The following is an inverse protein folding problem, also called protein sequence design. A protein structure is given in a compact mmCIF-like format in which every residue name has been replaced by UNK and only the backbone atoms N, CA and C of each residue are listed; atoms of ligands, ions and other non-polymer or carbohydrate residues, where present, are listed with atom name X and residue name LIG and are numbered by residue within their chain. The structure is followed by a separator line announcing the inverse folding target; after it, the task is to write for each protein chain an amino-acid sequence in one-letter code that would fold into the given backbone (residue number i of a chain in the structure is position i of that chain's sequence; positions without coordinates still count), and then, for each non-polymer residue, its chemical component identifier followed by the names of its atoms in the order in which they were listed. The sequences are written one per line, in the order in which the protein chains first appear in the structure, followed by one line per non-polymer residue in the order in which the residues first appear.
data_IF_313998355194
#
_entry.id   IF_313998355194
#
_cell.length_a   1.000
_cell.length_b   1.000
_cell.length_c   1.000
_cell.angle_alpha   90.00
_cell.angle_beta   90.00
_cell.angle_gamma   90.00
#
_symmetry.space_group_name_H-M   'P 1'
#
loop_
_entity.id
_entity.type
_entity.pdbx_description
1 polymer ?
#
# COMPACT_ATOMS: atom_id res chain seq x y z
N UNK A 1 -11.52 -12.67 -59.32
CA UNK A 1 -12.96 -13.97 -59.27
C UNK A 1 -13.19 -13.12 -58.15
N UNK A 2 -14.26 -12.07 -58.23
CA UNK A 2 -15.16 -11.71 -57.54
C UNK A 2 -15.78 -12.69 -56.70
N UNK A 3 -16.26 -12.10 -55.40
CA UNK A 3 -17.51 -11.13 -55.20
C UNK A 3 -17.27 -10.49 -54.12
N UNK A 4 -17.79 -9.36 -54.36
CA UNK A 4 -18.14 -8.65 -52.75
C UNK A 4 -19.45 -8.75 -52.47
N UNK A 5 -19.91 -8.85 -51.18
CA UNK A 5 -21.27 -8.24 -50.67
C UNK A 5 -21.12 -7.09 -49.63
N UNK A 6 -21.54 -6.03 -49.54
CA UNK A 6 -22.21 -5.17 -49.00
C UNK A 6 -23.41 -4.98 -48.75
N UNK A 7 -23.95 -4.84 -46.96
CA UNK A 7 -25.13 -4.55 -47.07
C UNK A 7 -24.88 -4.00 -45.66
N UNK A 8 -25.38 -2.59 -45.61
CA UNK A 8 -26.09 -1.58 -45.04
C UNK A 8 -27.07 -1.70 -43.86
N UNK A 9 -27.11 0.15 -43.27
CA UNK A 9 -27.52 0.73 -42.28
C UNK A 9 -29.10 -0.10 -42.12
N UNK A 10 -29.41 0.37 -40.92
CA UNK A 10 -30.97 0.76 -40.60
C UNK A 10 -30.95 1.14 -39.29
N UNK A 11 -31.19 2.38 -38.97
CA UNK A 11 -31.68 3.00 -37.40
C UNK A 11 -32.93 2.90 -37.34
N UNK A 12 -33.31 2.58 -36.14
CA UNK A 12 -34.71 2.68 -35.95
C UNK A 12 -34.48 3.09 -34.06
N UNK A 13 -35.01 4.30 -33.84
CA UNK A 13 -35.36 4.86 -32.98
C UNK A 13 -36.67 4.23 -32.44
N UNK A 14 -36.55 3.81 -31.19
CA UNK A 14 -38.13 3.70 -30.30
C UNK A 14 -38.21 4.26 -29.12
N UNK A 15 -38.72 5.35 -28.46
CA UNK A 15 -38.80 5.85 -27.54
C UNK A 15 -39.70 4.99 -26.58
N UNK A 16 -39.25 4.45 -25.03
CA UNK A 16 -39.94 3.91 -24.11
C UNK A 16 -39.74 4.88 -23.21
N UNK A 17 -41.02 4.92 -22.24
CA UNK A 17 -41.58 5.64 -21.06
C UNK A 17 -40.61 4.92 -19.97
N UNK A 18 -40.24 6.26 -19.06
CA UNK A 18 -39.63 5.97 -17.79
C UNK A 18 -40.25 5.05 -16.67
N UNK A 19 -39.92 3.32 -16.43
CA UNK A 19 -40.89 2.84 -15.47
C UNK A 19 -40.37 2.79 -14.09
N UNK A 20 -41.39 3.34 -13.49
CA UNK A 20 -40.84 3.64 -12.14
C UNK A 20 -40.08 3.20 -11.12
N UNK A 21 -38.95 3.75 -10.50
CA UNK A 21 -38.29 3.45 -9.50
C UNK A 21 -38.76 2.97 -8.01
N UNK A 22 -38.82 1.44 -7.80
CA UNK A 22 -38.76 0.92 -6.73
C UNK A 22 -38.48 2.22 -5.30
N UNK A 23 -39.25 2.19 -4.63
CA UNK A 23 -39.01 2.89 -3.37
C UNK A 23 -37.81 2.15 -2.76
N UNK A 24 -36.43 1.92 -2.44
CA UNK A 24 -35.72 1.16 -1.48
C UNK A 24 -36.27 1.69 -0.38
N UNK A 25 -36.83 1.37 1.10
CA UNK A 25 -37.09 1.51 2.38
C UNK A 25 -36.03 2.05 2.71
N UNK A 26 -35.70 3.65 3.63
CA UNK A 26 -34.70 4.02 4.46
C UNK A 26 -34.66 2.91 5.36
N UNK A 27 -33.72 2.41 5.61
CA UNK A 27 -32.81 1.82 6.53
C UNK A 27 -32.50 2.66 7.76
N UNK A 28 -32.60 3.06 8.92
CA UNK A 28 -32.54 3.83 9.73
C UNK A 28 -30.82 3.90 9.93
N UNK A 29 -30.35 5.16 10.23
CA UNK A 29 -29.19 5.14 10.74
C UNK A 29 -28.42 4.32 11.33
N UNK A 30 -29.07 3.44 12.37
CA UNK A 30 -29.24 3.01 13.61
C UNK A 30 -28.41 1.55 13.16
N UNK A 31 -28.74 1.06 12.15
CA UNK A 31 -28.77 -0.65 11.85
C UNK A 31 -27.79 -0.71 10.70
N UNK A 32 -26.58 0.23 10.20
CA UNK A 32 -25.53 0.21 9.05
C UNK A 32 -24.68 0.65 10.27
N UNK A 33 -24.85 0.24 12.08
CA UNK A 33 -23.45 0.69 12.90
C UNK A 33 -23.19 -0.68 12.98
N UNK A 34 -23.88 -1.67 12.71
CA UNK A 34 -23.92 -3.04 13.97
C UNK A 34 -23.15 -4.02 12.77
N UNK A 35 -23.60 -3.71 11.41
CA UNK A 35 -22.69 -4.52 10.71
C UNK A 35 -21.81 -4.66 9.72
N UNK A 36 -20.86 -3.31 10.13
CA UNK A 36 -19.47 -2.85 9.54
C UNK A 36 -18.77 -4.14 10.32
N UNK A 37 -17.52 -4.80 10.10
CA UNK A 37 -16.93 -4.90 10.67
C UNK A 37 -15.56 -4.60 11.61
N UNK A 38 -15.18 -4.24 12.95
CA UNK A 38 -14.88 -3.52 13.61
C UNK A 38 -13.54 -2.63 13.11
N UNK A 39 -14.13 -1.61 12.69
CA UNK A 39 -12.50 -0.75 11.85
C UNK A 39 -11.63 -0.61 12.95
N UNK A 40 -10.64 -1.26 12.73
CA UNK A 40 -9.47 -1.13 14.05
C UNK A 40 -8.75 0.31 13.40
N UNK A 41 -9.46 1.52 13.64
CA UNK A 41 -8.78 2.32 13.93
C UNK A 41 -7.57 2.47 14.56
N UNK A 42 -6.49 2.97 14.35
CA UNK A 42 -4.98 2.34 15.09
C UNK A 42 -5.50 3.15 16.17
N UNK A 43 -5.24 2.96 17.88
CA UNK A 43 -5.30 3.10 19.18
C UNK A 43 -4.41 4.31 18.55
N UNK A 44 -4.92 5.45 19.54
CA UNK A 44 -4.08 6.77 19.79
C UNK A 44 -2.66 5.95 20.71
N UNK A 45 -1.89 6.17 20.04
CA UNK A 45 -0.15 6.12 20.33
C UNK A 45 -0.75 6.45 21.86
N UNK A 46 -0.66 5.15 22.94
CA UNK A 46 -0.60 5.68 24.01
C UNK A 46 1.06 5.70 24.26
N UNK A 47 1.62 7.17 24.49
CA UNK A 47 3.20 7.08 24.52
C UNK A 47 3.31 6.36 25.73
N UNK A 48 4.32 5.11 25.45
CA UNK A 48 4.90 4.93 26.82
C UNK A 48 5.83 5.81 26.76
N UNK A 49 5.96 6.25 28.08
CA UNK A 49 7.19 7.32 28.47
C UNK A 49 8.48 6.82 28.29
N UNK A 50 9.46 6.84 27.47
CA UNK A 50 11.17 6.92 27.78
C UNK A 50 11.26 5.22 26.76
N UNK A 51 10.63 4.82 26.07
CA UNK A 51 11.27 3.79 24.90
C UNK A 51 12.47 4.33 24.43
N UNK A 52 13.79 4.07 24.19
CA UNK A 52 14.45 4.39 23.27
C UNK A 52 14.58 3.32 22.11
N UNK A 53 13.95 3.52 21.11
CA UNK A 53 13.81 2.29 20.16
C UNK A 53 15.12 2.58 19.18
N UNK A 54 15.75 3.48 19.52
CA UNK A 54 17.10 3.89 18.49
C UNK A 54 18.14 2.28 18.75
N UNK A 55 18.14 1.68 20.10
CA UNK A 55 18.91 0.99 20.31
C UNK A 55 18.40 -1.02 19.75
N UNK A 56 17.07 -0.40 19.35
CA UNK A 56 16.98 -1.88 18.66
C UNK A 56 18.08 -2.59 18.13
N UNK A 57 18.29 -4.20 18.64
CA UNK A 57 18.97 -5.00 18.73
C UNK A 57 18.67 -6.14 17.35
N UNK A 58 17.19 -6.38 17.83
CA UNK A 58 16.45 -7.51 17.13
C UNK A 58 15.41 -7.13 16.79
N UNK A 59 13.73 -7.64 15.87
CA UNK A 59 12.73 -7.80 16.25
C UNK A 59 12.51 -8.52 15.38
N UNK A 60 11.44 -9.52 15.91
CA UNK A 60 10.85 -10.65 15.52
C UNK A 60 9.47 -10.43 15.11
N UNK A 61 8.80 -10.38 14.58
CA UNK A 61 7.32 -10.66 14.08
C UNK A 61 6.58 -11.52 14.54
N UNK A 62 5.45 -11.73 15.44
CA UNK A 62 5.38 -12.41 16.46
C UNK A 62 3.62 -13.00 15.98
N UNK A 63 3.76 -11.94 15.15
CA UNK A 63 1.71 -12.30 14.74
C UNK A 63 1.33 -10.86 13.89
N UNK A 64 0.16 -11.03 13.14
CA UNK A 64 -0.50 -9.90 12.18
C UNK A 64 -0.30 -8.45 13.34
N UNK A 65 0.16 -7.56 13.14
CA UNK A 65 0.77 -6.13 13.28
C UNK A 65 1.62 -6.10 14.85
N UNK A 66 1.90 -7.45 15.31
CA UNK A 66 2.68 -7.37 16.56
C UNK A 66 4.34 -7.93 16.27
N UNK A 67 5.30 -6.98 16.82
CA UNK A 67 6.77 -7.63 16.67
C UNK A 67 6.91 -7.23 18.62
N UNK A 68 7.98 -8.36 18.88
CA UNK A 68 9.04 -8.30 19.76
C UNK A 68 10.08 -8.04 19.55
N UNK A 69 10.40 -6.62 20.02
CA UNK A 69 11.73 -5.84 20.49
C UNK A 69 12.91 -6.63 21.09
N UNK A 70 14.37 -6.81 20.61
CA UNK A 70 15.10 -6.82 21.90
C UNK A 70 15.89 -5.75 21.57
N UNK A 71 15.93 -4.92 23.46
CA UNK A 71 16.61 -3.86 23.47
C UNK A 71 18.09 -4.10 24.59
N UNK A 72 18.77 -3.19 24.69
CA UNK A 72 19.42 -3.50 25.47
C UNK A 72 18.77 -4.00 27.14
N UNK A 73 19.15 -5.70 27.52
CA UNK A 73 18.58 -6.05 28.88
C UNK A 73 17.12 -6.13 28.92
N UNK A 74 16.53 -6.13 27.86
CA UNK A 74 15.08 -6.32 27.85
C UNK A 74 14.65 -6.69 26.51
N UNK A 75 13.41 -7.54 26.13
CA UNK A 75 12.31 -7.41 25.34
C UNK A 75 11.28 -6.82 25.91
N UNK A 76 10.48 -6.48 24.60
CA UNK A 76 9.58 -5.47 24.34
C UNK A 76 8.51 -5.63 23.15
N UNK A 77 6.91 -6.13 23.56
CA UNK A 77 6.41 -6.32 22.44
C UNK A 77 5.69 -5.33 22.26
N UNK A 78 5.60 -4.69 20.87
CA UNK A 78 4.95 -3.63 20.21
C UNK A 78 3.56 -4.06 19.18
N UNK A 79 2.85 -2.97 19.11
CA UNK A 79 2.23 -2.99 17.36
C UNK A 79 3.04 -2.27 16.79
N UNK A 80 3.56 -2.63 15.17
CA UNK A 80 4.05 -2.44 14.39
C UNK A 80 3.51 -1.27 13.41
N UNK A 81 2.02 -1.11 13.60
CA UNK A 81 1.32 -0.20 13.44
C UNK A 81 1.69 1.19 13.56
N UNK A 82 2.54 1.27 15.03
CA UNK A 82 2.65 2.67 15.75
C UNK A 82 3.83 3.03 15.39
N UNK A 83 4.58 2.34 14.86
CA UNK A 83 6.09 2.58 14.55
C UNK A 83 6.27 3.19 13.45
N UNK A 84 6.72 4.32 13.68
CA UNK A 84 6.91 5.34 12.49
C UNK A 84 8.45 5.45 11.84
N UNK A 85 7.98 5.16 10.52
CA UNK A 85 9.72 5.40 9.86
C UNK A 85 10.24 6.23 10.12
N UNK A 86 9.45 7.88 10.50
CA UNK A 86 10.36 9.08 10.83
C UNK A 86 11.21 8.99 12.28
N UNK A 87 10.28 8.76 13.05
CA UNK A 87 10.25 8.88 14.41
C UNK A 87 11.05 7.34 14.77
N UNK A 88 10.99 6.26 14.33
CA UNK A 88 11.18 5.30 14.94
C UNK A 88 12.16 4.39 14.07
N UNK A 89 12.53 5.01 13.05
CA UNK A 89 13.56 4.36 12.12
C UNK A 89 14.66 2.81 12.22
N UNK A 90 14.81 2.67 12.97
CA UNK A 90 15.84 2.05 13.70
C UNK A 90 14.96 0.61 13.78
N UNK A 91 13.67 0.82 14.81
CA UNK A 91 12.94 -0.06 14.98
C UNK A 91 12.06 -0.51 13.93
N UNK A 92 11.71 0.21 13.20
CA UNK A 92 10.90 0.08 11.65
C UNK A 92 11.43 -0.71 10.91
N UNK A 93 12.83 -0.21 10.36
CA UNK A 93 14.02 -1.12 9.42
C UNK A 93 14.28 -2.26 10.09
N UNK A 94 14.26 -2.86 11.23
CA UNK A 94 14.60 -4.03 11.82
C UNK A 94 13.08 -5.13 12.06
N UNK A 95 12.04 -4.51 12.08
CA UNK A 95 10.45 -4.94 12.05
C UNK A 95 10.22 -5.52 10.56
N UNK A 96 10.92 -4.20 9.57
CA UNK A 96 10.79 -4.83 8.28
C UNK A 96 11.82 -5.61 7.54
N UNK A 97 13.19 -5.70 8.21
CA UNK A 97 13.96 -6.52 7.81
C UNK A 97 13.78 -8.18 8.17
N UNK A 98 12.59 -8.33 9.03
CA UNK A 98 12.19 -9.42 9.69
C UNK A 98 11.14 -10.40 9.23
N UNK A 99 10.69 -9.53 7.67
CA UNK A 99 9.71 -10.00 6.86
C UNK A 99 10.36 -10.67 5.37
N UNK A 100 9.64 -11.49 5.03
CA UNK A 100 9.95 -11.76 3.78
C UNK A 100 9.79 -11.19 2.54
N UNK A 101 8.90 -10.47 2.50
CA UNK A 101 8.48 -9.35 1.35
C UNK A 101 7.60 -8.20 1.92
N UNK A 102 7.90 -7.00 1.33
CA UNK A 102 7.53 -6.05 1.75
C UNK A 102 6.63 -5.72 0.67
N UNK A 103 5.38 -4.93 0.84
CA UNK A 103 4.73 -4.64 -0.77
C UNK A 103 5.30 -3.88 -1.74
N UNK A 104 6.56 -2.79 -1.32
CA UNK A 104 7.04 -2.41 -2.42
C UNK A 104 8.08 -3.26 -3.28
N UNK A 105 8.19 -4.49 -2.89
CA UNK A 105 9.25 -5.57 -3.61
C UNK A 105 7.78 -6.78 -3.91
N UNK A 106 6.72 -7.38 -3.66
CA UNK A 106 6.07 -8.18 -4.34
C UNK A 106 5.95 -7.97 -6.06
N UNK A 107 6.19 -6.85 -6.23
CA UNK A 107 6.92 -7.54 -7.90
C UNK A 107 8.06 -8.00 -8.20
N UNK A 108 8.73 -7.78 -7.32
CA UNK A 108 10.18 -8.71 -7.28
C UNK A 108 10.14 -10.56 -7.37
N UNK A 109 8.66 -10.91 -6.62
CA UNK A 109 8.44 -11.82 -6.60
C UNK A 109 7.76 -12.43 -8.17
N UNK A 110 7.10 -11.64 -8.44
CA UNK A 110 7.03 -11.91 -10.20
C UNK A 110 8.24 -11.45 -10.83
N UNK A 111 8.90 -11.44 -10.76
CA UNK A 111 10.28 -10.77 -12.00
C UNK A 111 10.18 -9.69 -12.57
N UNK A 112 9.02 -8.69 -12.29
CA UNK A 112 8.56 -7.61 -12.47
C UNK A 112 8.89 -6.44 -11.85
N UNK A 113 9.67 -6.67 -11.18
CA UNK A 113 10.56 -5.18 -10.28
C UNK A 113 11.28 -4.50 -10.95
N UNK A 114 11.19 -3.38 -11.26
CA UNK A 114 12.14 -2.37 -12.32
C UNK A 114 13.84 -2.22 -11.70
N UNK A 115 13.83 -2.26 -10.74
CA UNK A 115 15.56 -2.21 -10.14
C UNK A 115 16.04 -3.25 -9.32
N UNK A 116 15.45 -5.05 -9.57
CA UNK A 116 15.66 -5.85 -8.42
C UNK A 116 15.13 -7.09 -9.33
N UNK A 117 15.79 -8.34 -9.83
CA UNK A 117 15.63 -9.57 -9.92
C UNK A 117 14.57 -9.97 -8.69
N UNK A 118 13.77 -11.20 -9.10
CA UNK A 118 13.36 -12.09 -7.38
C UNK A 118 14.88 -13.03 -7.04
N UNK A 119 15.56 -13.16 -7.91
CA UNK A 119 17.35 -13.88 -7.21
C UNK A 119 17.70 -12.70 -6.29
N UNK A 120 18.06 -11.96 -6.67
CA UNK A 120 18.75 -10.80 -5.79
C UNK A 120 18.12 -10.63 -4.71
N UNK A 121 16.20 -10.16 -4.77
CA UNK A 121 15.75 -10.40 -3.45
C UNK A 121 15.96 -11.66 -2.64
N UNK A 122 15.80 -12.56 -2.90
CA UNK A 122 16.04 -14.09 -2.37
C UNK A 122 17.55 -13.92 -1.69
N UNK A 123 18.06 -13.77 -2.30
CA UNK A 123 19.16 -13.76 -1.88
C UNK A 123 19.95 -12.62 -0.69
N UNK A 124 19.30 -11.62 -0.63
CA UNK A 124 19.40 -10.48 0.10
C UNK A 124 18.75 -10.86 1.47
N UNK A 125 16.90 -11.36 1.07
CA UNK A 125 16.68 -11.98 2.28
C UNK A 125 16.76 -12.89 2.81
N UNK A 126 17.90 -13.65 2.52
CA UNK A 126 18.38 -15.25 2.84
C UNK A 126 19.43 -14.93 3.45
N UNK A 127 20.43 -13.48 3.87
CA UNK A 127 21.42 -12.84 4.03
C UNK A 127 22.83 -13.94 3.40
N UNK A 128 22.80 -14.19 2.36
CA UNK A 128 23.72 -14.27 1.36
C UNK A 128 25.01 -13.36 0.83
N UNK A 129 24.46 -12.43 0.38
CA UNK A 129 24.46 -10.86 0.58
C UNK A 129 24.10 -10.05 0.83
N UNK A 130 24.56 -8.35 1.36
CA UNK A 130 24.28 -7.56 1.72
C UNK A 130 23.29 -7.25 1.08
N UNK A 131 22.07 -6.62 1.36
CA UNK A 131 20.76 -5.67 0.92
C UNK A 131 21.31 -4.30 0.40
N UNK A 132 21.46 -3.63 -0.54
CA UNK A 132 21.71 -2.64 -1.21
C UNK A 132 21.23 -1.37 -0.67
N UNK A 133 22.28 -0.43 -0.40
CA UNK A 133 21.55 0.85 0.30
C UNK A 133 20.85 1.44 0.04
N UNK A 134 19.96 1.80 -0.50
CA UNK A 134 18.55 2.53 -1.32
C UNK A 134 19.25 4.74 -0.26
N UNK A 135 19.50 5.13 -1.91
CA UNK A 135 19.80 6.11 -1.83
C UNK A 135 19.65 7.19 -3.20
N UNK A 136 20.10 8.34 -3.33
CA UNK A 136 20.30 9.00 -3.93
C UNK A 136 19.21 10.12 -4.34
N UNK A 137 19.39 11.02 -4.96
CA UNK A 137 18.49 12.49 -5.16
C UNK A 137 16.91 12.23 -5.34
N UNK A 138 16.20 10.82 -5.89
CA UNK A 138 15.07 10.95 -5.74
C UNK A 138 14.34 10.10 -4.82
N UNK A 139 15.22 9.55 -4.09
CA UNK A 139 14.93 8.62 -2.62
C UNK A 139 14.95 10.07 -1.66
N UNK A 140 16.23 10.81 -1.57
CA UNK A 140 16.18 11.59 -0.60
C UNK A 140 14.97 13.15 -0.82
N UNK A 141 14.82 13.20 -2.29
CA UNK A 141 13.64 14.25 -3.00
C UNK A 141 12.28 13.54 -2.16
N UNK A 142 12.25 12.42 -1.98
CA UNK A 142 10.84 11.88 -1.68
C UNK A 142 10.37 11.78 -0.72
N UNK A 143 11.71 11.49 0.79
CA UNK A 143 11.74 11.57 1.53
C UNK A 143 11.47 13.06 2.55
N UNK A 144 12.25 13.83 1.76
CA UNK A 144 11.98 15.33 1.88
C UNK A 144 10.27 16.21 1.80
N UNK A 145 9.59 15.58 0.66
CA UNK A 145 8.96 16.05 0.41
C UNK A 145 7.77 15.37 0.52
N UNK A 146 7.41 14.31 1.05
CA UNK A 146 6.56 13.25 1.32
C UNK A 146 5.32 14.20 2.91
N UNK A 147 5.90 15.20 3.81
CA UNK A 147 4.86 15.35 4.50
C UNK A 147 4.09 16.66 3.42
N UNK A 148 4.75 17.36 2.86
CA UNK A 148 4.42 18.49 1.99
C UNK A 148 2.84 17.96 0.91
N UNK A 149 3.73 16.33 0.12
CA UNK A 149 2.72 15.86 -0.85
C UNK A 149 1.17 15.65 0.27
N UNK A 150 1.63 14.80 0.90
CA UNK A 150 0.51 14.02 2.01
C UNK A 150 -0.84 15.27 2.84
N UNK A 151 0.46 16.94 3.11
CA UNK A 151 -0.68 18.11 2.94
C UNK A 151 -1.40 18.89 2.05
N UNK A 152 -0.31 18.22 1.08
CA UNK A 152 -1.29 19.02 -0.30
C UNK A 152 -2.62 17.51 -1.27
N UNK A 153 -2.87 16.51 -0.89
CA UNK A 153 -3.55 15.95 -0.80
C UNK A 153 -4.95 15.77 -0.01
N UNK A 154 -4.92 16.40 1.15
CA UNK A 154 -5.96 16.70 2.35
C UNK A 154 -6.37 17.42 1.58
N UNK A 155 -5.56 18.54 1.30
CA UNK A 155 -6.27 20.05 0.55
C UNK A 155 -7.01 19.82 -0.55
N UNK A 156 -6.51 18.69 -1.53
CA UNK A 156 -6.92 18.67 -2.51
C UNK A 156 -8.29 17.76 -2.69
N UNK A 157 -8.16 17.26 -1.53
CA UNK A 157 -9.59 15.86 -1.67
C UNK A 157 -10.54 16.53 -0.67
N UNK A 158 -10.10 16.73 0.49
CA UNK A 158 -10.91 17.32 2.06
C UNK A 158 -10.56 16.05 2.58
N UNK A 159 -9.98 15.17 2.46
CA UNK A 159 -10.13 13.49 3.15
C UNK A 159 -8.91 14.06 4.18
N UNK A 160 -9.76 13.41 5.52
CA UNK A 160 -8.72 13.30 6.63
C UNK A 160 -7.62 11.96 6.15
N UNK A 161 -6.17 12.43 6.88
CA UNK A 161 -5.39 11.36 6.44
C UNK A 161 -4.60 11.22 8.12
N UNK A 162 -4.16 10.05 8.64
CA UNK A 162 -3.62 9.45 9.80
C UNK A 162 -2.05 9.10 9.04
N UNK A 163 -1.20 9.24 10.02
CA UNK A 163 -0.46 8.62 10.20
C UNK A 163 -0.35 6.89 9.97
N UNK A 164 0.31 6.46 9.79
CA UNK A 164 0.65 4.62 10.18
C UNK A 164 1.57 4.25 10.04
N UNK A 165 1.89 3.11 10.37
CA UNK A 165 3.44 2.35 10.60
C UNK A 165 3.59 1.15 10.01
N UNK A 166 4.15 0.01 10.36
CA UNK A 166 4.33 -0.89 9.19
C UNK A 166 3.22 -1.78 9.92
N UNK A 167 2.55 -2.37 8.43
CA UNK A 167 1.51 -3.27 8.97
C UNK A 167 1.97 -4.89 8.50
N UNK A 168 1.44 -5.89 9.07
CA UNK A 168 1.82 -7.41 8.44
C UNK A 168 0.67 -7.52 8.80
N UNK A 169 0.89 -8.74 7.89
CA UNK A 169 -0.13 -10.11 7.07
C UNK A 169 -0.02 -11.08 8.41
N UNK A 170 -1.15 -11.79 8.53
CA UNK A 170 -1.57 -12.62 9.77
C UNK A 170 -0.05 -13.72 10.03
N UNK A 171 0.50 -14.05 8.64
CA UNK A 171 1.48 -15.08 8.74
C UNK A 171 2.80 -14.47 8.78
N UNK A 172 3.21 -13.05 9.89
CA UNK A 172 4.21 -12.35 9.89
C UNK A 172 5.18 -12.62 8.55
N UNK A 173 4.96 -12.98 7.52
CA UNK A 173 6.01 -13.21 6.57
C UNK A 173 5.49 -11.72 5.55
N UNK A 174 4.40 -10.97 5.64
CA UNK A 174 4.17 -10.41 4.51
C UNK A 174 4.31 -8.91 5.24
N UNK A 175 4.88 -7.83 4.68
CA UNK A 175 4.17 -6.35 5.10
C UNK A 175 4.10 -5.36 3.95
N UNK A 176 3.01 -4.11 4.75
CA UNK A 176 3.65 -2.94 4.27
C UNK A 176 3.32 -1.97 4.92
N UNK A 177 3.84 -0.44 4.60
CA UNK A 177 4.10 0.49 5.02
C UNK A 177 3.22 1.68 4.25
N UNK A 178 1.56 1.85 4.30
CA UNK A 178 1.22 3.07 3.15
C UNK A 178 1.75 4.04 3.61
N UNK A 179 1.43 5.46 2.68
CA UNK A 179 2.19 6.98 3.42
C UNK A 179 0.90 7.35 4.34
N UNK A 180 -0.25 6.78 4.17
CA UNK A 180 -1.27 7.05 5.64
C UNK A 180 -2.85 5.88 5.18
N UNK A 181 -3.32 6.58 6.66
CA UNK A 181 -4.20 6.20 6.32
C UNK A 181 -5.53 7.08 5.88
N UNK A 182 -6.16 7.04 5.00
CA UNK A 182 -7.89 7.88 4.63
C UNK A 182 -8.74 7.53 4.77
N UNK A 183 -10.01 8.38 5.83
CA UNK A 183 -11.26 8.35 6.09
C UNK A 183 -11.68 9.23 4.46
N UNK A 184 -12.32 8.78 3.96
CA UNK A 184 -12.84 9.50 2.81
C UNK A 184 -13.98 10.14 3.03
N UNK A 185 -14.23 11.32 3.34
CA UNK A 185 -15.11 12.38 3.87
C UNK A 185 -16.70 12.41 3.38
N UNK A 186 -17.04 12.15 1.90
CA UNK A 186 -18.12 11.70 1.45
C UNK A 186 -18.56 9.98 1.83
N UNK A 187 -18.18 9.38 1.90
CA UNK A 187 -18.50 8.27 2.47
C UNK A 187 -18.46 7.45 3.54
N UNK A 188 -17.52 8.14 4.74
CA UNK A 188 -16.80 7.67 5.52
C UNK A 188 -15.97 6.23 5.21
N UNK A 189 -15.60 5.83 4.44
CA UNK A 189 -14.67 4.42 4.40
C UNK A 189 -13.47 5.11 4.30
N UNK A 190 -12.99 3.27 5.11
CA UNK A 190 -11.62 4.20 5.55
C UNK A 190 -11.08 3.31 4.19
N UNK A 191 -9.68 3.77 3.85
CA UNK A 191 -8.82 3.14 2.51
C UNK A 191 -7.27 3.78 2.59
N UNK A 192 -6.29 3.77 1.65
CA UNK A 192 -4.98 3.92 1.98
C UNK A 192 -4.67 5.34 1.26
N UNK A 193 -3.27 5.86 1.29
CA UNK A 193 -2.52 6.59 0.41
C UNK A 193 -1.42 6.35 0.30
N UNK A 194 -0.86 6.31 -1.32
CA UNK A 194 0.26 5.96 -1.81
C UNK A 194 0.82 7.20 -2.23
N UNK A 195 1.77 7.79 -1.77
CA UNK A 195 2.82 9.10 -2.24
C UNK A 195 3.76 8.86 -3.57
N UNK A 196 4.14 9.15 -4.55
CA UNK A 196 5.12 9.66 -5.29
C UNK A 196 5.58 10.69 -5.50
N UNK A 197 6.69 11.35 -4.97
CA UNK A 197 7.40 12.41 -5.35
C UNK A 197 8.49 12.23 -6.48
N UNK A 198 8.05 12.69 -7.53
CA UNK A 198 8.55 12.64 -9.14
C UNK A 198 9.92 13.60 -9.00
N UNK A 199 10.46 12.90 -8.78
CA UNK A 199 12.11 13.87 -8.86
C UNK A 199 12.54 14.81 -10.49
N UNK A 200 12.31 12.94 -11.13
CA UNK A 200 12.67 13.44 -12.90
C UNK A 200 11.98 14.64 -13.52
N UNK A 201 10.55 14.82 -12.46
CA UNK A 201 9.45 15.93 -12.90
C UNK A 201 9.16 16.74 -11.90
N UNK A 202 10.49 16.88 -11.29
CA UNK A 202 10.39 17.96 -10.16
C UNK A 202 9.70 19.36 -10.68
N UNK A 203 10.39 20.10 -12.00
CA UNK A 203 10.58 21.17 -12.58
C UNK A 203 9.07 21.25 -13.54
N UNK A 204 8.66 20.35 -13.53
CA UNK A 204 7.19 20.34 -13.96
C UNK A 204 6.09 21.15 -13.66
N UNK A 205 5.75 22.06 -14.15
CA UNK A 205 4.35 22.83 -13.66
C UNK A 205 3.05 22.12 -13.64
N UNK A 206 2.74 21.30 -14.47
CA UNK A 206 2.13 20.44 -14.98
C UNK A 206 2.11 18.84 -15.18
N UNK A 207 1.48 17.96 -14.76
CA UNK A 207 1.49 16.90 -14.63
C UNK A 207 0.62 16.23 -15.81
N UNK A 208 1.20 14.95 -16.58
CA UNK A 208 -0.06 14.18 -17.57
C UNK A 208 -1.32 13.71 -16.61
N UNK A 209 -2.27 14.24 -17.54
CA UNK A 209 -3.39 13.03 -16.90
C UNK A 209 -3.16 12.07 -15.90
N UNK A 210 -3.94 11.30 -14.82
CA UNK A 210 -3.47 10.11 -14.12
C UNK A 210 -4.94 9.19 -14.53
N UNK A 211 -4.92 8.21 -15.32
CA UNK A 211 -6.44 7.93 -15.48
C UNK A 211 -6.06 6.84 -15.59
N UNK A 212 -4.96 5.56 -15.47
CA UNK A 212 -5.39 4.63 -14.40
C UNK A 212 -3.75 4.41 -13.40
N UNK A 213 -4.18 3.24 -12.85
CA UNK A 213 -2.47 2.98 -12.00
C UNK A 213 -1.18 2.49 -13.32
N UNK A 214 -0.28 3.05 -12.79
CA UNK A 214 0.72 2.56 -13.67
C UNK A 214 1.45 1.62 -12.87
N UNK A 215 1.63 0.55 -14.24
CA UNK A 215 1.79 -0.59 -13.84
C UNK A 215 3.37 -1.02 -12.98
N UNK A 216 4.14 -0.15 -12.55
CA UNK A 216 5.20 -0.18 -12.07
C UNK A 216 4.81 0.14 -10.20
N UNK A 217 3.83 0.44 -9.84
CA UNK A 217 3.16 0.55 -8.77
C UNK A 217 2.04 -0.16 -8.26
N UNK A 218 1.45 -0.74 -9.13
CA UNK A 218 0.19 -1.51 -9.40
C UNK A 218 0.20 -2.45 -8.20
N UNK A 219 1.25 -3.57 -8.48
CA UNK A 219 1.63 -4.59 -7.23
C UNK A 219 1.51 -4.20 -5.96
N UNK A 220 2.53 -3.09 -5.51
CA UNK A 220 3.01 -2.15 -4.65
C UNK A 220 1.68 -2.13 -3.92
N UNK A 221 0.71 -1.05 -4.76
CA UNK A 221 -0.80 -0.86 -4.20
C UNK A 221 -1.56 -2.05 -3.55
N UNK A 222 -1.64 -2.85 -4.67
CA UNK A 222 -2.63 -4.03 -4.52
C UNK A 222 -2.26 -4.43 -3.19
N UNK A 223 -1.10 -5.00 -2.92
CA UNK A 223 -0.29 -5.87 -1.81
C UNK A 223 -0.91 -4.67 -0.55
N UNK A 224 -0.74 -3.77 -0.89
CA UNK A 224 -0.77 -2.91 0.37
C UNK A 224 -2.10 -3.04 1.13
N UNK A 225 -2.87 -2.85 -0.27
CA UNK A 225 -4.53 -2.88 0.47
C UNK A 225 -4.82 -4.59 0.83
N UNK A 226 -4.11 -5.27 0.47
CA UNK A 226 -4.52 -6.73 0.87
C UNK A 226 -3.96 -7.21 2.68
N UNK A 227 -2.74 -6.38 2.65
CA UNK A 227 -2.15 -6.81 4.02
C UNK A 227 -2.76 -5.89 4.79
N UNK A 228 -3.22 -4.63 4.62
CA UNK A 228 -3.82 -3.55 5.47
C UNK A 228 -5.14 -4.02 5.50
N UNK A 229 -5.55 -5.11 4.35
CA UNK A 229 -7.63 -5.22 4.72
C UNK A 229 -8.21 -4.16 4.09
N UNK A 230 -7.95 -2.97 3.08
CA UNK A 230 -8.62 -2.10 2.51
C UNK A 230 -9.16 -2.60 1.26
N UNK A 231 -10.42 -1.71 0.80
CA UNK A 231 -11.18 -2.02 -0.78
C UNK A 231 -10.61 -0.67 -1.33
N UNK A 232 -9.67 0.90 -0.90
CA UNK A 232 -9.10 1.13 -2.35
C UNK A 232 -7.92 1.82 -1.74
N UNK A 233 -7.22 2.12 -2.55
CA UNK A 233 -5.76 3.54 -2.11
C UNK A 233 -6.02 4.14 -3.44
N UNK A 234 -5.83 5.34 -2.56
CA UNK A 234 -5.56 6.54 -3.34
C UNK A 234 -3.88 6.70 -3.62
N UNK A 235 -4.05 6.84 -5.27
CA UNK A 235 -2.31 6.93 -5.67
C UNK A 235 -1.85 8.00 -5.90
N UNK A 236 -1.52 8.68 -5.21
CA UNK A 236 -0.88 10.73 -5.59
C UNK A 236 0.80 10.82 -6.36
N UNK A 237 0.66 11.38 -7.47
CA UNK A 237 1.67 11.78 -8.01
C UNK A 237 1.56 13.21 -7.40
N UNK A 238 2.99 13.50 -7.06
CA UNK A 238 3.54 15.01 -7.00
C UNK A 238 4.55 15.70 -7.29
N UNK A 239 4.25 16.48 -7.85
CA UNK A 239 5.64 17.73 -7.56
C UNK A 239 5.66 18.87 -7.24
N UNK A 240 6.43 19.83 -6.84
CA UNK A 240 6.37 20.71 -6.18
C UNK A 240 5.00 21.88 -6.80
N UNK A 241 4.80 21.63 -7.96
CA UNK A 241 3.72 22.48 -9.02
C UNK A 241 2.39 22.16 -9.40
N UNK A 242 2.04 20.53 -9.05
CA UNK A 242 1.01 19.67 -9.36
C UNK A 242 1.19 18.68 -8.42
N UNK A 243 -0.14 18.25 -8.48
CA UNK A 243 -1.14 16.85 -7.60
C UNK A 243 -1.56 16.47 -8.51
N UNK A 244 -1.47 14.93 -9.02
CA UNK A 244 -2.30 13.86 -9.64
C UNK A 244 -3.20 13.14 -9.00
N UNK A 245 -4.11 12.83 -7.96
CA UNK A 245 -4.59 11.55 -7.71
C UNK A 245 -5.68 10.40 -8.21
N UNK A 246 -5.61 9.44 -8.32
CA UNK A 246 -6.32 8.44 -8.27
C UNK A 246 -6.89 7.57 -7.90
N UNK A 247 -7.73 7.05 -7.18
CA UNK A 247 -8.30 6.02 -6.23
C UNK A 247 -8.64 5.03 -7.24
N UNK A 248 -7.43 3.98 -6.38
CA UNK A 248 -7.41 2.08 -7.13
C UNK A 248 -7.82 1.18 -6.18
N UNK A 249 -8.99 0.85 -6.92
CA UNK A 249 -9.63 0.04 -6.10
C UNK A 249 -8.90 -1.45 -5.96
N UNK A 250 -8.97 -2.35 -4.94
CA UNK A 250 -8.73 -3.67 -4.79
C UNK A 250 -9.39 -4.65 -6.16
N UNK A 251 -7.93 -5.23 -6.28
CA UNK A 251 -8.66 -6.09 -7.64
C UNK A 251 -8.12 -7.51 -6.71
N UNK A 252 -9.05 -8.26 -5.95
CA UNK A 252 -8.81 -9.63 -5.46
C UNK A 252 -8.78 -11.08 -6.48
N UNK A 253 -8.99 -11.28 -7.95
CA UNK A 253 -8.69 -11.79 -8.79
C UNK A 253 -7.08 -11.04 -9.50
N UNK A 254 -6.50 -10.28 -9.14
CA UNK A 254 -5.35 -10.21 -9.21
C UNK A 254 -4.41 -10.64 -7.99
N UNK A 255 -4.72 -10.29 -6.87
CA UNK A 255 -4.18 -10.68 -5.53
C UNK A 255 -4.34 -12.44 -5.73
N UNK A 256 -5.70 -13.07 -6.22
CA UNK A 256 -5.90 -14.84 -6.08
C UNK A 256 -4.87 -15.23 -7.15
N UNK A 257 -4.94 -14.61 -8.44
CA UNK A 257 -4.10 -15.41 -9.64
C UNK A 257 -3.24 -15.12 -9.61
N UNK A 258 -2.85 -13.91 -9.53
CA UNK A 258 -1.14 -13.65 -9.87
C UNK A 258 0.38 -13.11 -8.61
N UNK A 259 -0.39 -12.38 -7.93
CA UNK A 259 0.43 -11.98 -6.49
C UNK A 259 0.47 -12.80 -5.65
N UNK A 260 -0.58 -13.05 -5.29
CA UNK A 260 -0.24 -14.08 -4.02
C UNK A 260 -0.10 -15.16 -3.96
N UNK A 261 0.25 -16.05 -5.16
CA UNK A 261 1.15 -17.42 -5.52
C UNK A 261 2.43 -17.19 -5.97
N UNK A 262 2.65 -15.89 -6.59
CA UNK A 262 4.11 -15.54 -6.65
C UNK A 262 4.57 -14.85 -5.18
N UNK A 263 4.42 -14.16 -4.22
CA UNK A 263 4.82 -13.85 -3.10
C UNK A 263 4.60 -15.30 -1.72
N UNK A 264 3.58 -15.84 -2.50
CA UNK A 264 3.88 -17.58 -1.16
C UNK A 264 4.97 -18.78 -2.02
N UNK A 265 5.52 -18.90 -3.10
CA UNK A 265 6.28 -18.96 -3.75
C UNK A 265 7.65 -18.62 -3.66
N UNK A 266 7.68 -17.11 -3.44
CA UNK A 266 8.74 -16.51 -2.87
C UNK A 266 9.47 -16.68 -1.38
N UNK A 267 8.23 -16.93 -0.88
CA UNK A 267 8.87 -17.15 0.72
C UNK A 267 8.99 -18.79 0.93
N UNK A 268 8.50 -19.66 0.38
CA UNK A 268 8.83 -21.23 0.40
C UNK A 268 9.95 -21.49 -0.34
N UNK A 269 10.29 -20.92 -1.06
CA UNK A 269 11.82 -20.98 -2.28
C UNK A 269 12.95 -20.06 -0.55
N UNK A 270 12.44 -18.91 -0.58
CA UNK A 270 13.12 -18.08 0.83
C UNK A 270 13.76 -19.25 2.01
N UNK A 271 12.62 -19.49 2.27
CA UNK A 271 12.92 -20.78 3.85
C UNK A 271 13.61 -22.09 3.52
N UNK A 272 13.50 -22.55 2.35
CA UNK A 272 14.48 -23.33 1.69
C UNK A 272 16.09 -23.15 1.84
N UNK A 273 15.95 -21.42 1.34
CA UNK A 273 17.20 -21.40 1.35
C UNK A 273 18.15 -20.78 2.87
N UNK A 274 17.00 -20.37 3.84
CA UNK A 274 17.64 -20.31 4.89
C UNK A 274 18.37 -21.87 5.55
N UNK A 275 17.43 -22.57 5.15
CA UNK A 275 17.78 -23.80 5.82
C UNK A 275 19.13 -24.49 5.39
N UNK A 276 19.14 -24.37 3.83
CA UNK A 276 20.82 -25.00 3.33
C UNK A 276 21.69 -24.21 3.72
#
# INVERSE_FOLDING_TARGET
MLLRIAFVVAAANALAAPTRLKKWGRTTKSQRARDAPDAETPGRVTEAPGLDLGSVRRATITGRHTATIELEGRTVDIDTRDLSQRVDEAAWLKCRAALDLTASEFDAARDKHKFSSREEVLRWQAGQVPRPKLGGQPIEFGRRHESAAIKAYARRTGNDVAATGLWTDSTGKYGASPDGLVVDRATGESGLLEVKCLWSRRHKRQLAPLTKCPNRYFAQIQGQMEVCDREWCDLMLWVPHDVKVLRVPRDRAFWADELGPAVTAFSEELEAMRLS
#
